data_IF_713264613418
#
_entry.id   IF_713264613418
#
_cell.length_a   1.000
_cell.length_b   1.000
_cell.length_c   1.000
_cell.angle_alpha   90.00
_cell.angle_beta   90.00
_cell.angle_gamma   90.00
#
_symmetry.space_group_name_H-M   'P 1'
#
loop_
_entity.id
_entity.type
_entity.pdbx_description
1 polymer ?
#
# COMPACT_ATOMS: atom_id res chain seq x y z
N UNK A 1 10.31 -8.02 9.90
CA UNK A 1 11.33 -7.34 9.19
C UNK A 1 11.67 -6.26 8.56
N UNK A 2 10.11 -6.29 7.11
CA UNK A 2 9.91 -5.18 6.23
C UNK A 2 8.78 -4.49 7.34
N UNK A 3 8.28 -4.93 7.91
CA UNK A 3 7.14 -3.77 8.85
C UNK A 3 7.85 -2.86 9.88
N UNK A 4 8.68 -3.05 10.73
CA UNK A 4 9.55 -2.52 11.27
C UNK A 4 10.45 -1.22 10.55
N UNK A 5 10.92 -2.25 9.28
CA UNK A 5 11.63 -1.67 8.28
C UNK A 5 10.74 -0.23 7.95
N UNK A 6 9.28 -0.34 7.96
CA UNK A 6 8.12 1.00 7.71
C UNK A 6 7.88 1.22 8.77
N UNK A 7 8.71 1.30 10.07
CA UNK A 7 7.65 1.89 11.43
C UNK A 7 6.01 1.52 11.76
N UNK A 8 5.89 -0.05 11.61
CA UNK A 8 4.77 -0.44 11.70
C UNK A 8 4.65 -0.29 13.55
N UNK A 9 3.29 0.30 13.98
CA UNK A 9 3.00 -0.13 15.29
C UNK A 9 2.97 -1.23 16.07
N UNK A 10 4.06 -1.66 15.88
CA UNK A 10 3.61 -3.41 16.79
C UNK A 10 5.02 -3.63 17.71
N UNK A 11 5.08 -4.12 18.35
CA UNK A 11 6.04 -4.93 19.40
C UNK A 11 7.30 -5.55 18.89
N UNK A 12 8.45 -5.79 19.42
CA UNK A 12 9.69 -6.67 18.57
C UNK A 12 9.35 -7.66 18.48
N UNK A 13 8.58 -8.67 19.40
CA UNK A 13 8.08 -10.14 19.08
C UNK A 13 6.38 -10.40 18.36
N UNK A 14 5.68 -8.92 18.15
CA UNK A 14 4.48 -9.04 18.20
C UNK A 14 4.67 -9.46 15.97
N UNK A 15 3.66 -10.23 15.89
CA UNK A 15 3.75 -10.42 14.30
C UNK A 15 3.28 -9.57 13.11
N UNK A 16 3.55 -8.82 12.18
CA UNK A 16 3.20 -8.28 11.64
C UNK A 16 1.98 -8.55 10.30
N UNK A 17 1.39 -8.36 10.10
CA UNK A 17 0.32 -7.92 9.44
C UNK A 17 0.65 -7.79 7.65
N UNK A 18 1.15 -8.87 7.02
CA UNK A 18 1.10 -8.77 5.50
C UNK A 18 1.86 -9.75 4.70
N UNK A 19 1.57 -10.03 3.75
CA UNK A 19 1.75 -11.49 2.76
C UNK A 19 2.62 -10.73 1.53
N UNK A 20 3.34 -12.50 1.61
CA UNK A 20 4.60 -11.74 -0.07
C UNK A 20 3.45 -12.58 -1.03
N UNK A 21 3.78 -11.13 -2.17
CA UNK A 21 3.30 -11.55 -3.14
C UNK A 21 4.23 -11.65 -4.57
N UNK A 22 3.73 -11.76 -5.72
CA UNK A 22 4.55 -12.19 -7.08
C UNK A 22 5.27 -10.84 -7.56
N UNK A 23 4.47 -9.15 -6.93
CA UNK A 23 5.01 -8.14 -7.00
C UNK A 23 4.55 -6.88 -6.96
N UNK A 24 4.68 -5.91 -6.68
CA UNK A 24 3.82 -4.66 -6.12
C UNK A 24 2.50 -4.31 -6.85
N UNK A 25 2.15 -5.21 -8.17
CA UNK A 25 1.18 -5.51 -8.88
C UNK A 25 -0.43 -6.23 -7.87
N UNK A 26 0.27 -7.22 -7.54
CA UNK A 26 -0.92 -8.25 -6.68
C UNK A 26 -0.91 -7.44 -5.17
N UNK A 27 0.45 -6.83 -5.00
CA UNK A 27 0.36 -6.06 -3.13
C UNK A 27 -0.67 -5.23 -3.53
N UNK A 28 -0.83 -4.15 -4.59
CA UNK A 28 -1.71 -3.39 -4.76
C UNK A 28 -3.13 -3.77 -4.91
N UNK A 29 -3.68 -4.77 -5.75
CA UNK A 29 -4.68 -5.13 -5.62
C UNK A 29 -5.25 -5.79 -4.54
N UNK A 30 -4.64 -6.51 -3.55
CA UNK A 30 -5.12 -6.61 -2.55
C UNK A 30 -5.13 -5.63 -1.09
N UNK A 31 -4.09 -4.67 -1.38
CA UNK A 31 -4.39 -3.49 -0.50
C UNK A 31 -5.81 -2.96 -1.50
N UNK A 32 -6.41 -2.46 -2.23
CA UNK A 32 -7.26 -1.84 -2.98
C UNK A 32 -8.25 -2.81 -2.30
N UNK A 33 -8.25 -3.77 -2.59
CA UNK A 33 -9.16 -4.89 -2.06
C UNK A 33 -9.96 -4.90 -0.74
N UNK A 34 -8.66 -4.76 0.31
CA UNK A 34 -8.89 -4.66 1.72
C UNK A 34 -9.67 -3.33 2.09
N UNK A 35 -9.04 -2.35 1.01
CA UNK A 35 -9.69 -0.60 1.28
C UNK A 35 -11.23 -0.64 1.01
N UNK A 36 -11.15 -1.29 -0.69
CA UNK A 36 -12.86 -1.79 -0.66
C UNK A 36 -13.84 -2.13 0.01
N UNK A 37 -13.13 -3.54 0.80
CA UNK A 37 -14.25 -4.09 1.70
C UNK A 37 -14.49 -3.23 2.66
N UNK A 38 -13.42 -2.67 3.69
CA UNK A 38 -13.51 -1.79 4.96
C UNK A 38 -14.53 -0.64 4.67
N UNK A 39 -13.93 -0.01 3.46
CA UNK A 39 -15.26 1.15 2.81
C UNK A 39 -16.75 0.47 3.14
N UNK A 40 -16.38 -0.55 2.00
CA UNK A 40 -18.07 -1.00 2.05
C UNK A 40 -18.86 -1.73 2.96
N UNK A 41 -17.97 -1.98 3.59
CA UNK A 41 -18.64 -2.34 5.57
C UNK A 41 -19.03 -1.05 6.69
N UNK A 42 -18.06 -0.17 6.13
CA UNK A 42 -18.46 1.29 6.58
C UNK A 42 -19.44 1.99 6.52
N UNK A 43 -19.79 1.44 4.97
CA UNK A 43 -21.01 2.05 4.18
C UNK A 43 -22.43 1.40 4.58
N UNK A 44 -22.41 0.39 4.75
CA UNK A 44 -23.84 -0.58 5.09
C UNK A 44 -23.40 -0.43 6.47
N UNK A 45 -23.13 -0.62 7.55
CA UNK A 45 -22.84 -0.13 8.71
C UNK A 45 -23.88 1.29 8.86
N UNK A 46 -23.23 2.22 8.33
CA UNK A 46 -24.07 3.76 8.32
C UNK A 46 -25.61 3.73 7.16
N UNK A 47 -25.86 2.75 6.54
CA UNK A 47 -27.11 2.27 6.02
C UNK A 47 -26.98 3.35 4.55
N UNK A 48 -25.61 3.43 4.34
CA UNK A 48 -25.24 4.18 3.07
C UNK A 48 -24.79 3.51 1.70
N UNK A 49 -25.32 3.58 0.32
CA UNK A 49 -25.20 3.14 -0.77
C UNK A 49 -23.39 3.00 -0.65
N UNK A 50 -23.17 1.32 -1.72
CA UNK A 50 -21.62 1.18 -1.37
C UNK A 50 -21.02 1.00 -2.89
N UNK A 51 -22.53 1.34 -3.82
CA UNK A 51 -21.94 0.71 -5.28
C UNK A 51 -21.21 1.71 -6.36
N UNK A 52 -20.42 2.36 -5.91
CA UNK A 52 -19.86 3.99 -6.64
C UNK A 52 -18.21 4.21 -5.76
N UNK A 53 -17.83 3.49 -5.52
CA UNK A 53 -16.14 3.51 -4.72
C UNK A 53 -15.09 4.37 -5.67
N UNK A 54 -14.28 5.40 -5.39
CA UNK A 54 -13.26 5.46 -6.04
C UNK A 54 -12.08 5.44 -5.58
N UNK A 55 -11.30 5.44 -5.86
CA UNK A 55 -9.24 5.96 -5.62
C UNK A 55 -9.30 7.16 -5.89
N UNK A 56 -8.61 7.88 -5.25
CA UNK A 56 -7.50 9.24 -5.99
C UNK A 56 -5.94 9.20 -5.74
N UNK A 57 -5.34 9.54 -6.74
CA UNK A 57 -4.21 9.31 -7.58
C UNK A 57 -3.25 10.08 -8.74
N UNK A 58 -2.35 10.57 -8.41
CA UNK A 58 -1.66 11.22 -9.30
C UNK A 58 -2.11 11.16 -10.94
N UNK A 59 -1.97 11.48 -11.85
CA UNK A 59 -2.20 10.71 -13.31
C UNK A 59 -0.49 10.12 -13.70
N UNK A 60 0.62 10.59 -12.74
CA UNK A 60 2.12 9.51 -12.77
C UNK A 60 1.80 8.21 -12.56
N UNK A 61 0.31 7.88 -12.11
CA UNK A 61 0.45 6.26 -11.24
C UNK A 61 0.36 5.29 -12.60
N UNK A 62 1.21 4.26 -11.95
CA UNK A 62 1.07 2.92 -12.71
C UNK A 62 0.27 2.01 -12.94
N UNK A 63 0.66 1.51 -14.28
CA UNK A 63 -0.73 0.75 -14.67
C UNK A 63 -1.53 -0.24 -13.89
N UNK A 64 -1.10 -0.81 -13.16
CA UNK A 64 -1.56 -2.04 -12.19
C UNK A 64 -2.81 -1.24 -11.19
N UNK A 65 -2.85 0.64 -10.71
CA UNK A 65 -3.93 1.07 -10.65
C UNK A 65 -4.92 1.13 -10.95
N UNK A 66 -4.79 1.63 -12.77
CA UNK A 66 -5.80 1.08 -13.91
C UNK A 66 -6.48 -0.45 -13.72
N UNK A 67 -5.39 -1.17 -13.82
CA UNK A 67 -6.07 -2.53 -13.46
C UNK A 67 -6.73 -2.78 -12.45
N UNK A 68 -6.46 -2.68 -11.18
CA UNK A 68 -7.25 -2.79 -10.20
C UNK A 68 -8.89 -1.70 -10.42
N UNK A 69 -8.68 -0.87 -10.93
CA UNK A 69 -9.73 0.17 -10.49
C UNK A 69 -10.64 -0.74 -11.85
N UNK A 70 -10.38 -1.22 -12.58
CA UNK A 70 -11.31 -1.71 -14.42
C UNK A 70 -11.32 -3.33 -13.72
N UNK A 71 -11.09 -4.05 -13.22
CA UNK A 71 -11.03 -5.55 -12.78
C UNK A 71 -11.67 -5.29 -11.26
N UNK A 72 -11.59 -4.41 -10.52
CA UNK A 72 -12.49 -4.48 -9.04
C UNK A 72 -13.64 -3.16 -9.35
N UNK A 73 -13.79 -2.68 -10.68
CA UNK A 73 -15.00 -1.69 -10.79
C UNK A 73 -14.88 -0.32 -9.40
N UNK A 74 -13.95 0.31 -9.27
CA UNK A 74 -13.51 1.36 -8.89
C UNK A 74 -13.25 2.32 -9.57
N UNK A 75 -13.72 3.53 -9.64
CA UNK A 75 -13.60 4.71 -10.34
C UNK A 75 -11.99 5.24 -9.84
N UNK A 76 -11.50 5.47 -11.03
CA UNK A 76 -10.34 6.32 -10.71
C UNK A 76 -9.89 7.46 -10.80
N UNK A 77 -9.91 8.53 -9.86
CA UNK A 77 -9.74 9.85 -9.93
C UNK A 77 -8.16 10.07 -10.03
N UNK A 78 -7.87 11.49 -11.08
CA UNK A 78 -6.40 11.65 -11.38
C UNK A 78 -5.98 12.62 -11.11
N UNK A 79 -5.50 12.99 -10.42
CA UNK A 79 -4.73 14.54 -10.44
C UNK A 79 -3.56 14.75 -11.46
N UNK A 80 -4.23 15.77 -12.30
CA UNK A 80 -3.53 15.83 -13.61
C UNK A 80 -2.24 16.47 -13.30
N UNK A 81 -1.17 16.11 -13.99
CA UNK A 81 0.13 16.52 -14.10
C UNK A 81 -0.08 18.06 -14.85
N UNK A 82 0.95 18.47 -14.38
CA UNK A 82 1.06 20.10 -15.19
C UNK A 82 2.76 19.99 -15.63
N UNK A 83 3.16 21.05 -16.49
CA UNK A 83 4.66 21.45 -16.83
C UNK A 83 5.83 21.42 -15.41
N UNK A 84 6.77 20.92 -15.13
CA UNK A 84 7.38 21.22 -14.01
C UNK A 84 6.99 20.67 -13.03
N UNK A 85 5.95 20.03 -13.01
CA UNK A 85 5.18 19.41 -11.69
C UNK A 85 5.14 18.00 -11.64
N UNK A 86 5.34 16.97 -12.05
CA UNK A 86 4.97 15.44 -12.33
C UNK A 86 4.82 14.88 -11.36
N UNK A 87 4.41 14.94 -10.00
CA UNK A 87 4.12 13.65 -9.23
C UNK A 87 2.51 14.48 -8.73
N UNK A 88 1.58 13.84 -8.21
CA UNK A 88 0.97 14.14 -7.73
C UNK A 88 0.76 15.39 -6.53
N UNK A 89 -0.03 16.47 -6.46
CA UNK A 89 -0.35 17.53 -5.76
C UNK A 89 -1.28 17.39 -4.24
N UNK A 90 -0.59 17.33 -3.18
CA UNK A 90 -1.22 16.83 -2.42
C UNK A 90 -2.93 17.80 -2.15
N UNK A 91 -2.58 18.76 -2.27
CA UNK A 91 -3.97 19.67 -2.27
C UNK A 91 -5.24 19.42 -3.26
N UNK A 92 -4.37 19.30 -4.86
CA UNK A 92 -5.34 19.05 -5.38
C UNK A 92 -6.16 16.91 -5.16
N UNK A 93 -5.06 16.62 -4.63
CA UNK A 93 -5.58 15.07 -4.14
C UNK A 93 -6.48 15.12 -3.22
N UNK A 94 -6.27 15.98 -1.79
CA UNK A 94 -7.15 16.24 -1.10
C UNK A 94 -8.67 16.74 -1.54
N UNK A 95 -8.67 17.82 -2.45
CA UNK A 95 -9.58 18.13 -2.94
C UNK A 95 -10.57 17.19 -3.63
N UNK A 96 -9.96 16.49 -4.05
CA UNK A 96 -11.04 15.12 -5.34
C UNK A 96 -11.51 14.33 -4.36
N UNK A 97 -11.31 13.77 -3.03
CA UNK A 97 -11.91 13.10 -2.19
C UNK A 97 -13.52 13.28 -1.73
N UNK A 98 -14.00 12.12 -1.90
CA UNK A 98 -15.43 12.60 -1.74
C UNK A 98 -15.69 11.06 -0.49
N UNK A 99 -16.86 10.70 0.19
CA UNK A 99 -17.37 10.03 0.94
C UNK A 99 -17.05 8.59 0.50
N UNK A 100 -17.19 8.05 -1.06
CA UNK A 100 -16.93 7.12 -1.74
C UNK A 100 -15.69 6.28 -1.64
N UNK A 101 -14.40 7.54 -1.78
CA UNK A 101 -13.31 7.51 -1.82
C UNK A 101 -12.40 6.50 -0.66
N UNK A 102 -12.05 5.11 -1.19
CA UNK A 102 -11.82 4.27 -0.12
C UNK A 102 -10.59 4.48 0.08
N UNK A 103 -9.10 5.01 -0.75
CA UNK A 103 -8.33 5.37 0.00
C UNK A 103 -7.49 6.46 -1.23
N UNK A 104 -6.58 7.68 -0.57
CA UNK A 104 -5.84 8.11 -1.46
C UNK A 104 -4.54 7.19 -1.63
N UNK A 105 -3.72 7.04 -3.10
CA UNK A 105 -3.12 6.39 -3.12
C UNK A 105 -1.78 7.87 -2.92
N UNK A 106 -0.35 7.24 -2.91
CA UNK A 106 0.52 8.20 -2.94
C UNK A 106 2.00 7.39 -3.49
N UNK A 107 2.72 7.94 -4.16
CA UNK A 107 3.57 7.14 -4.81
C UNK A 107 4.96 7.10 -4.07
N UNK A 108 5.76 6.72 -3.18
CA UNK A 108 7.35 6.91 -3.19
C UNK A 108 7.97 6.07 -3.78
N UNK A 109 8.43 7.34 -4.86
CA UNK A 109 9.48 7.01 -6.27
C UNK A 109 9.02 7.03 -7.24
N UNK A 110 7.82 7.89 -8.47
CA UNK A 110 7.49 7.47 -9.13
C UNK A 110 8.44 7.11 -10.44
N UNK A 111 7.48 5.95 -11.16
CA UNK A 111 7.56 5.55 -12.57
C UNK A 111 8.80 6.25 -13.69
N UNK A 112 8.27 7.75 -13.74
CA UNK A 112 8.52 8.85 -14.45
C UNK A 112 9.94 9.54 -14.24
N UNK A 113 10.13 9.88 -13.16
CA UNK A 113 10.57 10.68 -12.64
C UNK A 113 11.90 10.37 -11.55
N UNK A 114 11.28 9.08 -10.62
CA UNK A 114 11.97 8.61 -9.22
C UNK A 114 12.27 9.57 -8.50
N UNK A 115 10.93 10.58 -8.25
CA UNK A 115 10.14 11.81 -7.83
C UNK A 115 9.44 11.09 -5.98
N UNK A 116 10.20 11.60 -5.24
CA UNK A 116 8.62 11.40 -4.03
C UNK A 116 7.68 11.93 -3.74
N UNK A 117 6.90 11.57 -4.00
CA UNK A 117 5.24 11.99 -3.23
C UNK A 117 5.07 12.66 -1.65
N UNK A 118 4.98 13.66 -1.56
CA UNK A 118 4.74 14.63 -0.15
C UNK A 118 4.05 13.86 0.70
N UNK A 119 4.11 12.15 0.95
CA UNK A 119 3.24 11.76 2.04
C UNK A 119 2.81 12.48 2.96
N UNK A 120 3.82 12.76 3.58
CA UNK A 120 3.74 14.03 4.88
C UNK A 120 2.43 14.96 4.65
N UNK A 121 2.82 16.01 3.71
CA UNK A 121 1.87 17.00 3.71
C UNK A 121 0.52 16.11 3.30
N UNK A 122 0.23 15.42 2.13
CA UNK A 122 -0.95 14.74 1.88
C UNK A 122 -1.57 13.99 3.39
N UNK A 123 -1.17 13.70 4.43
CA UNK A 123 -1.37 12.89 5.79
C UNK A 123 -2.14 14.30 6.46
N UNK A 124 -1.45 15.07 6.60
CA UNK A 124 -1.66 16.54 7.10
C UNK A 124 -2.84 16.86 7.21
N UNK A 125 -3.12 16.98 5.53
CA UNK A 125 -4.06 17.87 4.94
C UNK A 125 -5.39 16.43 5.25
N UNK A 126 -5.08 15.25 4.55
CA UNK A 126 -6.25 14.43 4.86
C UNK A 126 -6.73 14.68 6.21
N UNK A 127 -5.75 14.46 7.37
CA UNK A 127 -6.26 14.39 8.64
C UNK A 127 -7.36 15.62 8.97
N UNK A 128 -6.82 16.73 8.54
CA UNK A 128 -7.70 17.83 8.68
C UNK A 128 -9.30 17.63 7.96
N UNK A 129 -8.92 17.22 6.57
CA UNK A 129 -10.66 16.85 5.68
C UNK A 129 -11.23 16.02 6.62
N UNK A 130 -10.35 14.99 7.32
CA UNK A 130 -11.33 13.86 7.59
C UNK A 130 -11.86 13.84 9.50
N UNK A 131 -11.24 15.15 10.16
CA UNK A 131 -11.78 16.08 10.98
C UNK A 131 -12.99 16.74 10.82
N UNK A 132 -13.29 17.06 9.36
CA UNK A 132 -14.56 18.05 8.83
C UNK A 132 -15.42 17.02 8.64
N UNK A 133 -14.72 15.89 7.49
CA UNK A 133 -15.86 15.62 6.81
C UNK A 133 -16.53 13.34 7.70
N UNK A 134 -15.49 13.97 8.80
CA UNK A 134 -16.29 12.38 9.67
C UNK A 134 -15.63 11.34 8.52
N UNK A 135 -15.04 11.73 6.78
CA UNK A 135 -15.34 10.37 6.40
C UNK A 135 -14.09 9.05 6.52
N UNK A 136 -13.18 9.59 6.89
CA UNK A 136 -11.74 8.83 7.91
C UNK A 136 -11.17 7.92 6.65
N UNK A 137 -10.93 8.62 5.18
CA UNK A 137 -10.47 8.59 4.20
C UNK A 137 -8.48 8.01 4.72
N UNK A 138 -8.26 6.82 4.46
CA UNK A 138 -6.73 6.49 4.34
C UNK A 138 -5.79 6.72 3.01
N UNK A 139 -4.89 6.43 3.58
CA UNK A 139 -3.37 6.20 2.61
C UNK A 139 -3.04 5.28 2.29
N UNK A 140 -2.81 4.35 1.20
CA UNK A 140 -1.72 3.68 0.66
C UNK A 140 -0.41 4.37 0.19
N UNK A 141 0.80 3.90 0.32
CA UNK A 141 2.04 4.12 -0.34
C UNK A 141 2.14 3.42 -0.88
N UNK A 142 1.90 3.11 -2.75
CA UNK A 142 3.09 2.23 -3.31
C UNK A 142 4.40 2.98 -3.21
N UNK A 143 5.38 2.35 -2.43
CA UNK A 143 6.23 2.50 -2.41
C UNK A 143 7.46 1.32 -2.99
N UNK A 144 6.62 1.11 -4.04
CA UNK A 144 7.38 -0.34 -5.08
C UNK A 144 8.61 -0.16 -4.91
N UNK A 145 9.46 1.07 -5.49
CA UNK A 145 10.74 1.29 -5.53
C UNK A 145 11.14 1.80 -4.73
N UNK A 146 10.79 3.11 -4.08
CA UNK A 146 11.22 4.07 -2.50
C UNK A 146 10.96 2.97 -1.16
N UNK A 147 10.27 2.20 -1.03
CA UNK A 147 10.21 1.37 0.05
C UNK A 147 11.48 0.38 0.57
N UNK A 148 12.40 0.35 -0.52
CA UNK A 148 13.75 -0.36 0.17
C UNK A 148 15.02 0.84 -0.26
N UNK A 149 14.93 1.78 -0.49
CA UNK A 149 15.72 3.02 -0.83
C UNK A 149 15.69 4.00 0.50
N UNK A 150 14.38 4.44 0.98
CA UNK A 150 14.11 6.25 1.75
C UNK A 150 14.33 5.46 2.94
N UNK A 151 14.18 3.81 3.50
CA UNK A 151 14.41 4.12 5.20
C UNK A 151 16.29 3.48 4.97
N UNK A 152 17.05 3.86 3.91
CA UNK A 152 18.28 3.54 4.01
C UNK A 152 18.93 4.97 3.71
N UNK A 153 18.48 5.55 3.26
CA UNK A 153 19.44 7.07 2.47
C UNK A 153 18.57 8.35 3.31
N UNK A 154 17.44 8.09 3.50
CA UNK A 154 16.76 9.44 4.03
C UNK A 154 15.87 8.78 5.34
N UNK A 155 16.38 8.05 6.60
CA UNK A 155 15.34 7.53 7.43
C UNK A 155 14.66 8.48 8.32
N UNK A 156 15.17 9.86 8.14
CA UNK A 156 14.47 11.36 8.78
C UNK A 156 13.03 11.57 7.73
N UNK A 157 12.77 11.31 6.84
CA UNK A 157 12.07 11.06 5.88
C UNK A 157 10.58 10.40 6.41
N UNK A 158 9.25 11.37 7.02
CA UNK A 158 8.37 10.48 7.39
C UNK A 158 7.21 10.64 6.28
N UNK A 159 7.62 9.07 5.97
CA UNK A 159 6.49 8.36 4.49
C UNK A 159 5.37 7.41 4.69
N UNK A 160 5.59 6.44 5.62
CA UNK A 160 5.68 5.51 6.23
C UNK A 160 4.56 5.54 7.16
N UNK A 161 4.17 3.86 8.18
CA UNK A 161 3.40 4.06 9.36
C UNK A 161 3.58 4.80 10.37
N UNK A 162 4.73 5.65 10.34
CA UNK A 162 4.68 6.76 11.39
C UNK A 162 3.43 7.98 10.96
N UNK A 163 3.31 7.76 9.94
CA UNK A 163 2.11 8.56 9.41
C UNK A 163 0.75 7.86 9.41
N UNK A 164 -0.47 8.81 10.46
CA UNK A 164 -1.40 7.83 11.00
C UNK A 164 -2.23 7.43 10.03
N UNK A 165 -2.95 8.48 8.68
CA UNK A 165 -3.45 7.93 8.03
C UNK A 165 -2.97 6.75 6.95
N UNK A 166 -1.52 6.70 6.96
CA UNK A 166 -0.74 5.35 6.13
C UNK A 166 -1.34 4.02 6.53
N UNK A 167 -2.10 3.29 6.02
CA UNK A 167 -2.84 1.92 6.52
C UNK A 167 -2.51 0.71 5.36
N UNK A 168 -1.96 0.87 4.16
CA UNK A 168 -1.02 -0.12 4.04
C UNK A 168 0.35 0.64 3.07
N UNK A 169 0.84 -0.07 2.77
CA UNK A 169 2.37 0.26 1.96
C UNK A 169 2.73 -1.08 1.21
N UNK A 170 2.78 -0.74 -0.06
CA UNK A 170 3.07 -1.89 -0.81
C UNK A 170 5.21 -2.05 -1.28
N UNK A 171 5.50 -2.69 -1.74
CA UNK A 171 7.10 -2.78 -1.86
C UNK A 171 7.23 -3.35 -3.05
N UNK A 172 8.26 -3.86 -4.32
CA UNK A 172 8.76 -4.65 -4.58
C UNK A 172 10.14 -4.97 -4.01
N UNK A 173 10.31 -6.28 -3.68
CA UNK A 173 11.43 -7.31 -3.42
C UNK A 173 12.44 -7.46 -4.80
N UNK A 174 11.60 -7.20 -6.01
CA UNK A 174 12.89 -7.59 -7.23
C UNK A 174 13.21 -6.13 -7.61
N UNK A 175 12.65 -5.00 -7.27
CA UNK A 175 13.63 -3.82 -7.29
C UNK A 175 14.33 -3.34 -6.45
N UNK A 176 14.40 -2.52 -5.92
CA UNK A 176 15.97 -2.17 -4.29
C UNK A 176 15.74 -3.07 -3.71
N UNK A 177 14.85 -4.07 -3.45
CA UNK A 177 14.97 -5.32 -2.46
C UNK A 177 15.96 -6.08 -2.87
N UNK A 178 16.59 -6.18 -4.10
CA UNK A 178 17.75 -6.61 -4.58
C UNK A 178 17.67 -8.27 -4.42
N UNK A 179 16.62 -8.50 -5.12
CA UNK A 179 16.22 -9.72 -5.61
C UNK A 179 15.59 -10.18 -6.91
N UNK A 180 16.15 -11.04 -7.64
CA UNK A 180 15.71 -11.39 -8.99
C UNK A 180 13.87 -11.22 -9.07
N UNK A 181 13.33 -10.90 -10.10
CA UNK A 181 11.66 -11.05 -10.54
C UNK A 181 10.95 -12.26 -9.97
N UNK A 182 9.97 -11.71 -9.29
CA UNK A 182 9.03 -13.08 -8.99
C UNK A 182 8.88 -12.47 -6.98
N UNK A 183 9.28 -11.36 -6.51
CA UNK A 183 8.31 -11.07 -5.21
C UNK A 183 8.26 -10.08 -4.97
N UNK A 184 7.24 -9.69 -4.28
CA UNK A 184 6.54 -8.04 -3.75
C UNK A 184 6.03 -8.69 -2.18
N UNK A 185 5.47 -7.77 -1.42
CA UNK A 185 5.18 -7.52 -0.40
C UNK A 185 4.13 -6.55 -0.52
N UNK A 186 3.02 -6.58 0.75
CA UNK A 186 2.06 -5.61 1.17
C UNK A 186 2.57 -5.62 2.75
N UNK A 187 2.14 -4.71 3.62
CA UNK A 187 2.22 -4.63 4.70
C UNK A 187 0.92 -3.75 5.18
N UNK A 188 -0.16 -4.31 6.02
CA UNK A 188 -1.07 -3.69 6.59
C UNK A 188 -0.27 -3.03 8.10
N UNK A 189 -1.24 -1.51 8.11
CA UNK A 189 -0.33 -1.23 9.18
C UNK A 189 -1.15 -1.84 10.80
N UNK A 190 -2.28 -2.40 11.01
CA UNK A 190 -2.64 -2.80 12.26
C UNK A 190 -3.87 -4.13 11.51
N UNK A 191 -4.33 -5.47 12.46
CA UNK A 191 -5.40 -6.01 11.74
C UNK A 191 -6.62 -5.46 11.26
N UNK A 192 -6.85 -4.39 12.13
CA UNK A 192 -8.21 -3.97 11.63
C UNK A 192 -8.03 -3.33 10.00
N UNK A 193 -7.04 -3.12 9.86
CA UNK A 193 -6.83 -2.66 8.18
C UNK A 193 -6.92 -3.59 7.14
N UNK A 194 -7.07 -4.98 7.30
CA UNK A 194 -7.32 -6.02 6.59
C UNK A 194 -8.66 -7.26 7.26
N UNK A 195 -9.37 -6.72 6.58
CA UNK A 195 -11.10 -7.31 6.97
C UNK A 195 -10.60 -8.58 6.93
N UNK A 196 -11.51 -9.36 7.84
CA UNK A 196 -11.32 -11.16 8.45
C UNK A 196 -11.58 -11.85 7.08
N UNK A 197 -12.59 -11.35 6.54
CA UNK A 197 -13.45 -11.87 5.46
C UNK A 197 -12.85 -12.27 4.11
N UNK A 198 -11.83 -11.06 3.83
CA UNK A 198 -10.84 -11.91 3.22
C UNK A 198 -10.05 -12.58 2.86
N UNK A 199 -9.61 -13.02 3.92
CA UNK A 199 -8.84 -14.03 4.82
C UNK A 199 -9.32 -15.59 4.23
N UNK A 200 -8.68 -16.10 3.90
CA UNK A 200 -9.19 -17.57 3.47
C UNK A 200 -8.30 -18.27 3.91
N UNK A 201 -9.26 -19.50 4.73
CA UNK A 201 -8.64 -20.92 5.91
C UNK A 201 -8.46 -22.04 4.87
N UNK A 202 -7.09 -22.40 4.80
CA UNK A 202 -7.24 -23.73 3.94
C UNK A 202 -6.52 -24.83 4.82
N UNK A 203 -7.58 -25.96 4.77
CA UNK A 203 -6.91 -27.34 5.45
C UNK A 203 -7.00 -28.57 4.65
N UNK A 204 -7.15 -28.63 3.50
CA UNK A 204 -6.79 -29.73 2.41
C UNK A 204 -5.21 -29.99 3.03
N UNK A 205 -4.38 -29.43 3.00
CA UNK A 205 -2.96 -29.71 2.65
C UNK A 205 -2.41 -30.40 4.05
N UNK A 206 -2.81 -30.42 5.27
CA UNK A 206 -2.77 -30.92 6.25
C UNK A 206 -3.43 -29.95 7.44
N UNK A 207 -3.08 -28.87 7.27
CA UNK A 207 -3.38 -27.92 8.58
C UNK A 207 -3.87 -26.81 7.99
N UNK A 208 -4.95 -26.24 9.07
CA UNK A 208 -5.31 -24.56 8.63
C UNK A 208 -3.88 -23.52 8.36
N UNK A 209 -3.93 -23.11 7.23
CA UNK A 209 -3.14 -21.86 7.31
C UNK A 209 -4.05 -20.64 6.09
N UNK A 210 -4.12 -19.61 7.08
CA UNK A 210 -4.27 -18.60 6.27
C UNK A 210 -4.12 -18.00 4.83
N UNK A 211 -4.47 -17.57 4.06
CA UNK A 211 -4.28 -17.08 2.96
C UNK A 211 -5.17 -15.98 2.51
N UNK A 212 -3.95 -14.73 1.61
CA UNK A 212 -5.13 -13.68 1.62
C UNK A 212 -3.74 -13.70 -0.17
N UNK A 213 -3.89 -14.11 -0.77
CA UNK A 213 -3.47 -13.91 -2.44
C UNK A 213 -4.61 -14.01 -3.40
N UNK A 214 -3.85 -13.57 -4.94
CA UNK A 214 -4.39 -13.83 -5.86
C UNK A 214 -4.01 -14.96 -6.61
N UNK A 215 -2.79 -15.09 -6.90
CA UNK A 215 -1.98 -16.77 -6.57
C UNK A 215 -1.95 -17.44 -5.58
N UNK A 216 -2.14 -19.04 -5.98
CA UNK A 216 -2.11 -19.72 -5.48
C UNK A 216 -0.51 -20.29 -5.49
N UNK A 217 -0.47 -21.61 -6.35
CA UNK A 217 0.98 -22.23 -6.59
C UNK A 217 1.72 -21.13 -6.91
N UNK A 218 3.08 -21.28 -6.20
CA UNK A 218 4.10 -20.36 -6.70
C UNK A 218 5.00 -20.81 -6.23
N UNK A 219 6.30 -20.28 -7.06
CA UNK A 219 7.77 -20.92 -6.08
C UNK A 219 8.48 -20.00 -4.99
N UNK A 220 9.16 -20.57 -3.92
CA UNK A 220 8.99 -19.96 -3.24
C UNK A 220 10.93 -19.36 -2.90
N UNK A 221 11.50 -19.43 -4.22
CA UNK A 221 13.08 -19.42 -4.49
C UNK A 221 13.27 -18.09 -4.10
N UNK A 222 12.16 -16.68 -4.57
CA UNK A 222 12.48 -15.45 -4.43
C UNK A 222 11.97 -14.87 -3.19
N UNK A 223 11.62 -15.37 -2.42
CA UNK A 223 11.02 -15.51 -0.94
C UNK A 223 12.12 -16.03 0.10
N UNK A 224 12.94 -16.81 -0.50
CA UNK A 224 14.24 -17.78 0.78
C UNK A 224 14.97 -16.90 0.25
N UNK A 225 15.38 -16.32 -1.37
CA UNK A 225 16.39 -14.86 -1.60
C UNK A 225 16.30 -13.44 -0.68
N UNK A 226 15.06 -13.31 -0.58
CA UNK A 226 14.43 -12.27 -0.23
C UNK A 226 15.46 -11.91 1.30
N UNK A 227 14.67 -13.07 1.63
CA UNK A 227 15.19 -13.44 3.84
C UNK A 227 16.57 -13.52 3.67
N UNK A 228 17.57 -14.25 2.36
CA UNK A 228 18.91 -14.28 2.73
C UNK A 228 19.60 -12.99 2.30
N UNK A 229 18.68 -11.90 1.61
CA UNK A 229 19.55 -10.38 0.92
C UNK A 229 19.39 -9.75 2.18
N UNK A 230 17.67 -9.78 3.06
CA UNK A 230 17.57 -8.90 4.35
C UNK A 230 18.41 -9.04 5.74
N UNK A 231 19.36 -10.87 6.21
CA UNK A 231 19.77 -11.03 6.69
C UNK A 231 21.57 -10.94 6.60
N UNK A 232 21.97 -10.75 5.36
CA UNK A 232 23.20 -10.95 4.64
C UNK A 232 23.73 -9.70 4.56
N UNK A 233 22.99 -8.56 4.08
CA UNK A 233 23.33 -7.10 4.29
C UNK A 233 23.21 -6.74 5.39
N UNK A 234 22.06 -6.75 6.25
CA UNK A 234 21.41 -6.10 7.45
C UNK A 234 21.34 -4.16 7.07
N UNK A 235 21.32 -3.71 7.95
CA UNK A 235 20.90 -2.33 7.85
C UNK A 235 22.41 -1.50 6.98
N UNK A 236 23.13 -2.12 7.05
CA UNK A 236 24.78 -1.27 6.92
C UNK A 236 25.19 -1.30 5.90
N UNK A 237 24.50 -2.35 4.82
CA UNK A 237 25.32 -2.70 3.79
C UNK A 237 24.27 -2.55 2.32
N UNK A 238 23.29 -2.03 2.44
CA UNK A 238 21.80 -1.82 1.24
C UNK A 238 22.31 -0.79 0.60
N UNK A 239 23.11 0.25 1.08
CA UNK A 239 23.69 1.62 0.15
C UNK A 239 24.99 0.87 0.09
#
# INVERSE_FOLDING_TARGET
>A
MIAHLFNAPIGEDETAIGVSTVGSSEAIMLAGLAFKRKWANKMKEQGKPCDKPNIVTGANVQVCWEKFARYFEVELKEVKLTEGYYVMDPKKAVEMVDENTICVAAILGSTLTGEYEDVKLLNDLLVAKNKETGWDVPIHVDAASGGFIAPFLQPELEWDFRLPLVKSINVSGHKYGLVYPGVGWVIWRSKADLPDELIFHINYLGTDQPTFTLNFSKGASQIIAQYYQLIRLGFERVC
#
